data_IF_665645105068
#
_entry.id   IF_665645105068
#
_cell.length_a   1.000
_cell.length_b   1.000
_cell.length_c   1.000
_cell.angle_alpha   90.00
_cell.angle_beta   90.00
_cell.angle_gamma   90.00
#
_symmetry.space_group_name_H-M   'P 1'
#
loop_
_entity.id
_entity.type
_entity.pdbx_description
1 polymer ?
#
# COMPACT_ATOMS: atom_id res chain seq x y z
N UNK A 1 -35.83 -17.39 5.12
CA UNK A 1 -35.51 -15.88 5.32
C UNK A 1 -34.55 -15.40 5.81
N UNK A 2 -34.45 -15.65 6.71
CA UNK A 2 -33.26 -15.62 7.88
C UNK A 2 -32.15 -15.53 7.46
N UNK A 3 -31.31 -15.97 6.77
CA UNK A 3 -30.13 -16.05 5.82
C UNK A 3 -30.09 -14.79 5.46
N UNK A 4 -31.00 -14.21 4.42
CA UNK A 4 -31.11 -12.98 3.40
C UNK A 4 -31.18 -12.00 4.18
N UNK A 5 -31.30 -11.89 5.94
CA UNK A 5 -32.11 -11.11 5.99
C UNK A 5 -30.25 -10.71 7.01
N UNK A 6 -30.03 -11.88 7.30
CA UNK A 6 -28.16 -11.49 7.51
C UNK A 6 -27.29 -11.31 6.84
N UNK A 7 -27.69 -11.39 5.16
CA UNK A 7 -26.63 -11.05 4.36
C UNK A 7 -26.78 -9.14 4.31
N UNK A 8 -28.17 -9.22 3.76
CA UNK A 8 -28.36 -7.45 3.42
C UNK A 8 -28.35 -6.80 5.12
N UNK A 9 -28.22 -7.66 6.54
CA UNK A 9 -28.18 -6.80 7.26
C UNK A 9 -26.19 -6.01 7.78
N UNK A 10 -25.20 -6.95 6.95
CA UNK A 10 -24.20 -5.92 6.15
C UNK A 10 -24.93 -4.33 5.82
N UNK A 11 -24.36 -3.79 6.39
CA UNK A 11 -24.83 -2.04 6.25
C UNK A 11 -23.84 -1.67 5.24
N UNK A 12 -24.03 -0.50 3.98
CA UNK A 12 -23.17 0.05 3.17
C UNK A 12 -21.93 0.18 3.27
N UNK A 13 -21.64 1.05 4.50
CA UNK A 13 -19.99 0.85 5.35
C UNK A 13 -19.18 -0.17 5.55
N UNK A 14 -19.79 -1.04 6.07
CA UNK A 14 -19.19 -2.60 5.70
C UNK A 14 -18.86 -3.23 4.51
N UNK A 15 -19.75 -3.16 3.58
CA UNK A 15 -19.71 -3.15 1.98
C UNK A 15 -18.29 -2.26 1.43
N UNK A 16 -18.80 -1.24 1.80
CA UNK A 16 -17.63 -0.41 1.23
C UNK A 16 -16.23 -1.05 1.72
N UNK A 17 -16.14 -1.10 3.22
CA UNK A 17 -15.05 -1.58 3.70
C UNK A 17 -13.92 -3.11 3.15
N UNK A 18 -15.24 -3.51 2.91
CA UNK A 18 -14.84 -5.05 1.88
C UNK A 18 -13.72 -4.79 0.57
N UNK A 19 -14.78 -3.85 0.14
CA UNK A 19 -14.49 -3.34 -1.26
C UNK A 19 -13.27 -2.45 -1.60
N UNK A 20 -12.89 -1.86 -0.45
CA UNK A 20 -12.04 -0.49 -0.42
C UNK A 20 -10.61 -1.52 -0.24
N UNK A 21 -10.94 -1.96 0.66
CA UNK A 21 -10.03 -3.17 1.54
C UNK A 21 -9.38 -4.63 0.12
N UNK A 22 -10.20 -4.59 -1.07
CA UNK A 22 -10.26 -5.63 -2.20
C UNK A 22 -8.95 -4.62 -2.84
N UNK A 23 -9.78 -3.64 -3.41
CA UNK A 23 -8.52 -2.33 -4.47
C UNK A 23 -7.59 -2.42 -3.40
N UNK A 24 -7.26 -2.34 -2.27
CA UNK A 24 -6.19 -2.07 -1.58
C UNK A 24 -5.11 -3.20 -2.25
N UNK A 25 -5.80 -4.29 -1.71
CA UNK A 25 -4.88 -6.08 -1.87
C UNK A 25 -4.65 -5.99 -3.36
N UNK A 26 -5.23 -5.98 -4.13
CA UNK A 26 -4.89 -5.70 -5.44
C UNK A 26 -4.36 -5.18 -6.29
N UNK A 27 -4.09 -3.85 -5.70
CA UNK A 27 -2.58 -3.19 -6.02
C UNK A 27 -1.77 -3.63 -5.22
N UNK A 28 -1.54 -3.92 -4.05
CA UNK A 28 -0.74 -4.69 -3.10
C UNK A 28 0.13 -5.68 -3.60
N UNK A 29 -0.94 -6.46 -4.44
CA UNK A 29 -0.44 -7.48 -5.01
C UNK A 29 0.47 -7.66 -6.55
N UNK A 30 0.17 -6.40 -7.06
CA UNK A 30 1.29 -6.18 -8.33
C UNK A 30 1.80 -4.86 -7.65
N UNK A 31 2.59 -4.59 -6.50
CA UNK A 31 3.32 -3.54 -6.40
C UNK A 31 3.29 -2.56 -6.13
N UNK A 32 1.81 -2.16 -6.63
CA UNK A 32 1.24 -0.78 -6.76
C UNK A 32 1.01 0.25 -5.49
N UNK A 33 2.03 0.18 -4.68
CA UNK A 33 2.04 0.52 -2.75
C UNK A 33 1.57 1.65 -2.74
N UNK A 34 2.19 3.27 -3.76
CA UNK A 34 1.19 4.52 -3.09
C UNK A 34 -0.37 4.34 -3.20
N UNK A 35 -1.21 3.83 -4.69
CA UNK A 35 -2.61 3.31 -4.96
C UNK A 35 -3.02 2.45 -4.13
N UNK A 36 -2.09 1.37 -3.40
CA UNK A 36 -2.58 0.76 -2.36
C UNK A 36 -3.18 1.17 -0.48
N UNK A 37 -1.88 1.87 -0.67
CA UNK A 37 -1.81 2.85 0.78
C UNK A 37 -2.88 3.49 0.59
N UNK A 38 -3.35 4.70 -0.62
CA UNK A 38 -4.71 4.96 -1.05
C UNK A 38 -5.93 4.33 -0.78
N UNK A 39 -6.22 3.54 -1.52
CA UNK A 39 -7.00 2.55 -0.85
C UNK A 39 -7.53 2.42 0.53
N UNK A 40 -6.15 2.15 1.24
CA UNK A 40 -6.69 1.51 2.92
C UNK A 40 -6.86 2.77 3.73
N UNK A 41 -6.33 4.07 2.84
CA UNK A 41 -6.44 5.01 3.75
C UNK A 41 -7.65 5.51 3.55
N UNK A 42 -8.60 5.12 2.59
CA UNK A 42 -10.37 5.35 2.73
C UNK A 42 -10.89 4.07 3.10
N UNK A 43 -10.59 3.00 3.23
CA UNK A 43 -11.05 2.02 4.42
C UNK A 43 -11.35 2.34 5.85
N UNK A 44 -10.09 2.95 6.35
CA UNK A 44 -9.52 3.37 7.49
C UNK A 44 -10.64 4.62 7.70
N UNK A 45 -10.71 5.45 7.12
CA UNK A 45 -11.71 6.44 7.17
C UNK A 45 -12.97 5.70 7.82
N UNK A 46 -13.78 4.61 7.22
CA UNK A 46 -14.81 4.13 7.94
C UNK A 46 -14.16 3.65 9.52
N UNK A 47 -13.56 3.32 9.90
CA UNK A 47 -13.81 3.10 11.16
C UNK A 47 -14.16 1.60 11.62
N UNK A 48 -13.62 0.50 10.45
CA UNK A 48 -14.46 -0.80 10.89
C UNK A 48 -13.41 -1.67 11.75
N UNK A 49 -12.46 -1.95 10.90
CA UNK A 49 -11.28 -2.59 11.55
C UNK A 49 -9.95 -1.88 11.20
N UNK A 50 -10.06 -0.75 11.98
CA UNK A 50 -8.88 0.16 12.25
C UNK A 50 -7.26 -0.75 12.29
N UNK A 51 -7.55 -1.49 13.25
CA UNK A 51 -5.94 -2.72 13.34
C UNK A 51 -5.47 -2.88 12.89
N UNK A 52 -6.62 -4.02 11.65
CA UNK A 52 -6.27 -4.30 10.21
C UNK A 52 -5.47 -3.68 9.50
N UNK A 53 -5.88 -1.97 9.36
CA UNK A 53 -6.10 -1.21 8.01
C UNK A 53 -4.61 -0.56 8.35
N UNK A 54 -4.45 -0.60 9.67
CA UNK A 54 -3.25 0.26 9.96
C UNK A 54 -1.81 -0.66 9.67
N UNK A 55 -2.11 -1.89 10.11
CA UNK A 55 -1.21 -2.48 9.57
C UNK A 55 -0.39 -2.90 7.93
N UNK A 56 -1.64 -2.66 7.32
CA UNK A 56 -1.93 -2.65 5.82
C UNK A 56 -1.04 -1.92 5.40
N UNK A 57 -1.42 -0.28 6.20
CA UNK A 57 -1.12 1.04 5.71
C UNK A 57 0.66 0.82 6.30
N UNK A 58 1.27 0.51 7.32
CA UNK A 58 2.17 0.34 8.01
C UNK A 58 3.25 -0.48 7.02
N UNK A 59 2.81 -1.39 6.46
CA UNK A 59 3.23 -2.81 5.40
C UNK A 59 3.34 -1.80 4.01
N UNK A 60 2.55 -1.12 3.51
CA UNK A 60 2.94 -0.01 2.66
C UNK A 60 4.28 0.75 2.60
N UNK A 61 3.89 1.29 3.72
CA UNK A 61 4.94 2.77 3.89
C UNK A 61 6.27 1.82 4.20
N UNK A 62 6.17 0.83 4.81
CA UNK A 62 7.95 0.44 5.32
C UNK A 62 8.10 -0.32 3.89
N UNK A 63 7.74 -0.67 2.94
CA UNK A 63 8.15 -1.23 1.13
C UNK A 63 8.31 -0.29 0.59
N UNK A 64 7.59 1.15 0.39
CA UNK A 64 7.78 2.29 0.28
C UNK A 64 8.98 2.88 0.25
N UNK A 65 9.33 3.00 2.00
CA UNK A 65 10.44 3.73 2.11
C UNK A 65 11.95 2.50 1.68
N UNK A 66 12.06 1.29 1.69
CA UNK A 66 12.72 0.54 1.16
C UNK A 66 12.88 0.53 -0.23
N UNK A 67 12.05 0.74 -1.16
CA UNK A 67 12.10 1.30 -2.42
C UNK A 67 12.86 2.31 -2.66
N UNK A 68 12.72 3.42 -1.78
CA UNK A 68 13.35 5.10 -1.86
C UNK A 68 15.24 4.31 -1.38
N UNK A 69 14.93 4.09 -0.69
CA UNK A 69 16.35 3.80 -0.01
C UNK A 69 17.15 2.73 -1.11
N UNK A 70 16.60 1.87 -1.75
CA UNK A 70 17.47 1.58 -2.89
C UNK A 70 17.81 2.23 -3.79
N UNK A 71 16.51 3.06 -4.59
CA UNK A 71 16.87 4.09 -5.47
C UNK A 71 18.28 4.59 -4.91
N UNK A 72 18.37 5.77 -3.99
CA UNK A 72 19.13 5.93 -3.40
C UNK A 72 20.71 5.69 -3.54
N UNK A 73 21.01 4.33 -3.15
CA UNK A 73 21.88 3.74 -2.97
C UNK A 73 22.41 2.89 -4.75
N UNK A 74 21.16 3.07 -5.30
CA UNK A 74 21.98 2.94 -6.70
C UNK A 74 22.06 4.48 -7.48
N UNK A 75 21.70 4.98 -7.05
CA UNK A 75 22.49 6.73 -7.73
C UNK A 75 23.46 6.97 -7.30
N UNK A 76 23.63 6.48 -5.69
CA UNK A 76 25.61 6.84 -5.26
C UNK A 76 26.19 6.44 -6.15
N UNK A 77 25.94 4.91 -6.21
CA UNK A 77 26.63 4.40 -6.91
C UNK A 77 26.64 4.30 -8.32
N UNK A 78 26.05 4.60 -9.06
CA UNK A 78 26.32 5.21 -10.21
C UNK A 78 27.07 6.48 -10.37
N UNK A 79 26.86 7.18 -9.42
CA UNK A 79 27.44 9.09 -9.35
C UNK A 79 29.11 8.47 -9.34
N UNK A 80 29.23 7.37 -8.29
CA UNK A 80 30.62 7.07 -7.68
C UNK A 80 31.77 6.66 -9.43
N UNK A 81 30.40 5.67 -9.93
CA UNK A 81 31.39 5.21 -11.18
C UNK A 81 31.16 6.02 -12.29
N UNK A 82 30.33 7.17 -12.44
CA UNK A 82 30.54 8.30 -13.16
C UNK A 82 32.15 9.03 -12.65
N UNK A 83 31.88 9.40 -12.07
CA UNK A 83 33.13 9.99 -10.97
C UNK A 83 34.57 9.56 -11.42
N UNK A 84 34.47 8.31 -11.21
CA UNK A 84 35.74 7.29 -11.36
C UNK A 84 36.01 7.32 -13.17
N UNK A 85 35.39 7.18 -13.83
CA UNK A 85 35.61 7.08 -15.11
C UNK A 85 36.17 8.62 -16.09
N UNK A 86 35.59 9.54 -15.14
CA UNK A 86 35.85 10.45 -15.42
C UNK A 86 37.59 10.87 -15.09
N UNK A 87 37.39 10.93 -13.81
CA UNK A 87 38.69 10.85 -13.22
C UNK A 87 40.04 10.31 -13.63
N UNK A 88 39.91 8.53 -14.37
CA UNK A 88 40.75 8.01 -14.87
C UNK A 88 41.01 8.41 -16.08
N UNK A 89 39.90 9.11 -16.61
CA UNK A 89 39.80 9.31 -18.05
C UNK A 89 41.14 10.10 -18.18
#
# INVERSE_FOLDING_TARGET
MGHLTSETSMNQAERSFIDLMQHGDDFFKIELLRPAKSWYQKALALNIEPEKVKQKIAECDRLITFELKVIKIIIVIAAIVVLAILFFR
#
